data_IF_293402629967
#
_entry.id   IF_293402629967
#
_cell.length_a   1.000
_cell.length_b   1.000
_cell.length_c   1.000
_cell.angle_alpha   90.00
_cell.angle_beta   90.00
_cell.angle_gamma   90.00
#
_symmetry.space_group_name_H-M   'P 1'
#
loop_
_entity.id
_entity.type
_entity.pdbx_description
1 polymer ?
#
# COMPACT_ATOMS: atom_id res chain seq x y z
N UNK A 1 -11.05 -3.30 -22.41
CA UNK A 1 -10.36 -3.68 -21.12
C UNK A 1 -11.36 -2.66 -19.99
N UNK A 2 -11.11 -3.27 -18.88
CA UNK A 2 -12.42 -2.30 -17.75
C UNK A 2 -11.56 -1.43 -17.26
N UNK A 3 -12.12 0.40 -17.71
CA UNK A 3 -11.54 1.29 -17.65
C UNK A 3 -12.67 1.78 -17.79
N UNK A 4 -12.42 3.01 -15.80
CA UNK A 4 -13.44 4.02 -15.34
C UNK A 4 -13.26 5.27 -15.91
N UNK A 5 -13.89 6.52 -16.39
CA UNK A 5 -13.36 7.30 -17.10
C UNK A 5 -14.03 8.68 -15.76
N UNK A 6 -13.44 9.03 -14.67
CA UNK A 6 -13.33 9.40 -14.09
C UNK A 6 -13.40 10.92 -14.50
N UNK A 7 -13.53 12.08 -13.38
CA UNK A 7 -13.86 14.05 -14.22
C UNK A 7 -12.30 14.23 -14.64
N UNK A 8 -10.50 13.53 -13.98
CA UNK A 8 -9.67 14.03 -14.63
C UNK A 8 -8.93 13.02 -14.99
N UNK A 9 -9.23 11.48 -15.38
CA UNK A 9 -8.55 10.67 -15.53
C UNK A 9 -9.27 9.41 -16.10
N UNK A 10 -8.79 8.34 -16.50
CA UNK A 10 -9.39 7.33 -16.94
C UNK A 10 -8.45 6.44 -15.92
N UNK A 11 -8.94 5.79 -15.13
CA UNK A 11 -8.87 4.70 -14.71
C UNK A 11 -9.05 3.19 -14.57
N UNK A 12 -7.63 2.44 -14.85
CA UNK A 12 -7.53 1.37 -15.05
C UNK A 12 -7.41 0.39 -14.12
N UNK A 13 -8.67 -0.66 -13.85
CA UNK A 13 -9.07 -1.46 -12.78
C UNK A 13 -9.21 -2.99 -13.40
N UNK A 14 -9.07 -4.20 -12.24
CA UNK A 14 -9.36 -4.95 -12.45
C UNK A 14 -10.27 -5.65 -10.96
N UNK A 15 -11.41 -6.62 -11.46
CA UNK A 15 -12.58 -7.15 -10.15
C UNK A 15 -11.61 -8.87 -11.15
N UNK A 16 -11.60 -9.52 -9.64
CA UNK A 16 -10.63 -10.83 -9.57
C UNK A 16 -11.62 -11.49 -8.39
N UNK A 17 -11.73 -13.17 -8.68
CA UNK A 17 -12.23 -13.39 -7.77
C UNK A 17 -14.17 -13.61 -7.09
N UNK A 18 -14.29 -13.94 -5.94
CA UNK A 18 -15.19 -13.79 -5.42
C UNK A 18 -15.55 -14.25 -4.30
N UNK A 19 -16.98 -13.55 -4.14
CA UNK A 19 -17.10 -13.62 -2.69
C UNK A 19 -17.52 -11.95 -1.73
N UNK A 20 -17.26 -12.29 -0.34
CA UNK A 20 -17.64 -10.79 -0.20
C UNK A 20 -16.39 -10.07 -0.76
N UNK A 21 -16.96 -8.86 -0.77
CA UNK A 21 -16.46 -7.34 -1.66
C UNK A 21 -15.10 -6.76 -0.90
N UNK A 22 -14.11 -6.69 -1.81
CA UNK A 22 -12.42 -5.77 -1.09
C UNK A 22 -12.11 -4.64 -2.18
N UNK A 23 -12.31 -3.78 -1.54
CA UNK A 23 -11.19 -2.74 -2.49
C UNK A 23 -9.50 -2.86 -2.00
N UNK A 24 -8.86 -3.15 -2.64
CA UNK A 24 -7.45 -2.98 -2.94
C UNK A 24 -6.53 -1.59 -3.56
N UNK A 25 -5.79 -1.17 -2.16
CA UNK A 25 -4.95 -0.43 -2.68
C UNK A 25 -3.28 -1.04 -2.27
N UNK A 26 -2.73 -0.20 -3.42
CA UNK A 26 -1.37 -0.84 -3.57
C UNK A 26 -0.20 -0.17 -2.98
N UNK A 27 0.69 -0.70 -3.10
CA UNK A 27 1.97 0.34 -2.49
C UNK A 27 2.39 1.05 -3.66
N UNK A 28 3.70 1.93 -2.82
CA UNK A 28 4.02 2.67 -4.20
C UNK A 28 4.53 2.09 -5.21
N UNK A 29 4.80 2.54 -6.30
CA UNK A 29 4.86 2.41 -7.59
C UNK A 29 4.55 0.69 -8.11
N UNK A 30 3.52 0.04 -7.55
CA UNK A 30 3.16 -0.98 -7.71
C UNK A 30 1.84 -0.81 -8.74
N UNK A 31 1.65 -1.66 -9.62
CA UNK A 31 0.99 -1.92 -10.61
C UNK A 31 0.15 -3.24 -10.41
N UNK A 32 -1.19 -3.13 -11.00
CA UNK A 32 -1.85 -4.90 -11.07
C UNK A 32 -0.79 -5.88 -11.27
N UNK A 33 -0.19 -5.13 -12.45
CA UNK A 33 0.65 -6.86 -12.48
C UNK A 33 1.94 -6.94 -11.73
N UNK A 34 2.40 -6.16 -11.19
CA UNK A 34 3.37 -6.03 -9.90
C UNK A 34 2.53 -6.64 -8.63
N UNK A 35 1.43 -6.70 -8.45
CA UNK A 35 1.01 -7.13 -7.60
C UNK A 35 -0.36 -8.32 -7.66
N UNK A 36 -0.03 -8.88 -8.64
CA UNK A 36 -0.88 -10.37 -8.94
C UNK A 36 -0.40 -11.67 -7.93
N UNK A 37 0.74 -11.84 -7.28
CA UNK A 37 1.18 -12.58 -6.30
C UNK A 37 0.03 -12.35 -5.20
N UNK A 38 -0.09 -11.07 -4.74
CA UNK A 38 -1.04 -10.68 -3.52
C UNK A 38 -2.79 -10.79 -4.07
N UNK A 39 -2.80 -10.01 -5.13
CA UNK A 39 -4.40 -9.65 -5.84
C UNK A 39 -4.52 -11.20 -5.73
N UNK A 40 -4.02 -12.54 -6.48
CA UNK A 40 -4.66 -13.75 -6.38
C UNK A 40 -5.01 -14.48 -5.54
N UNK A 41 -4.02 -13.99 -4.11
CA UNK A 41 -4.06 -14.74 -2.53
C UNK A 41 -5.18 -14.24 -2.04
N UNK A 42 -6.15 -12.60 -2.38
CA UNK A 42 -6.67 -12.17 -1.70
C UNK A 42 -8.21 -12.36 -2.54
N UNK A 43 -7.81 -12.59 -4.04
CA UNK A 43 -8.97 -13.07 -4.67
C UNK A 43 -9.48 -14.74 -4.25
N UNK A 44 -8.82 -15.27 -3.57
CA UNK A 44 -9.42 -16.92 -3.35
C UNK A 44 -10.14 -16.56 -2.32
N UNK A 45 -10.27 -15.57 -1.53
CA UNK A 45 -11.24 -15.47 -0.56
C UNK A 45 -12.41 -13.78 -0.97
N UNK A 46 -12.26 -13.14 -2.05
CA UNK A 46 -12.34 -12.38 -2.12
C UNK A 46 -13.12 -11.98 -3.54
N UNK A 47 -14.16 -10.88 -3.76
CA UNK A 47 -14.24 -10.31 -5.15
C UNK A 47 -13.27 -8.96 -4.89
N UNK A 48 -11.78 -9.10 -5.61
CA UNK A 48 -11.23 -7.41 -5.30
C UNK A 48 -11.63 -7.09 -6.18
N UNK A 49 -11.94 -5.72 -6.02
CA UNK A 49 -11.44 -4.55 -6.94
C UNK A 49 -9.96 -3.79 -6.94
N UNK A 50 -9.21 -4.02 -8.06
CA UNK A 50 -7.80 -3.07 -7.38
C UNK A 50 -7.60 -2.45 -9.01
N UNK A 51 -6.98 -1.17 -8.69
CA UNK A 51 -6.96 -0.14 -9.68
C UNK A 51 -5.23 -0.01 -9.81
N UNK A 52 -4.83 0.01 -10.70
CA UNK A 52 -3.85 1.03 -11.37
C UNK A 52 -3.75 2.34 -10.97
N UNK A 53 -3.38 2.91 -9.66
CA UNK A 53 -2.81 3.97 -9.41
C UNK A 53 -2.27 5.37 -10.17
N UNK A 54 -2.95 6.44 -10.10
CA UNK A 54 -2.53 7.33 -11.06
C UNK A 54 -1.13 7.47 -11.84
N UNK A 55 -1.10 7.61 -12.86
CA UNK A 55 0.47 7.54 -13.64
C UNK A 55 1.07 6.12 -13.63
N UNK A 56 0.34 5.41 -12.94
CA UNK A 56 1.56 3.47 -13.52
C UNK A 56 0.05 2.71 -14.25
N UNK A 57 1.13 1.73 -14.46
CA UNK A 57 0.36 1.01 -15.19
C UNK A 57 -0.28 1.20 -16.31
N UNK A 58 -1.36 0.52 -16.85
CA UNK A 58 -2.17 1.66 -17.24
C UNK A 58 -3.30 2.29 -17.28
N UNK A 59 -3.15 3.40 -16.25
CA UNK A 59 -3.59 4.30 -15.73
C UNK A 59 -2.67 5.58 -16.01
N UNK A 60 -3.44 6.57 -16.55
CA UNK A 60 -2.39 7.78 -17.42
C UNK A 60 -2.33 8.66 -16.45
N UNK A 61 -1.91 9.90 -16.71
CA UNK A 61 -1.50 10.55 -15.91
C UNK A 61 -2.88 11.61 -15.63
N UNK A 62 -3.20 12.77 -14.49
CA UNK A 62 -4.86 13.03 -14.87
C UNK A 62 -4.60 14.21 -15.69
N UNK A 63 -5.67 14.91 -16.48
CA UNK A 63 -5.66 16.05 -16.95
C UNK A 63 -5.20 17.40 -16.10
N UNK A 64 -5.18 17.55 -14.99
CA UNK A 64 -5.06 18.76 -13.87
C UNK A 64 -3.32 18.69 -14.18
N UNK A 65 -3.03 19.88 -13.80
CA UNK A 65 -1.70 20.13 -13.55
C UNK A 65 -1.29 20.14 -12.54
N UNK A 66 -2.06 20.16 -11.27
CA UNK A 66 -1.76 20.30 -10.19
C UNK A 66 -1.43 18.40 -9.57
N UNK A 67 -0.28 18.22 -8.84
CA UNK A 67 0.36 17.27 -8.69
C UNK A 67 -1.20 16.46 -7.62
N UNK A 68 -1.08 14.97 -7.76
CA UNK A 68 -2.10 14.86 -6.78
C UNK A 68 -1.99 14.48 -5.36
N UNK A 69 -3.30 15.19 -4.13
CA UNK A 69 -2.46 14.45 -2.94
C UNK A 69 -3.55 13.27 -2.13
N UNK A 70 -2.98 12.90 -1.49
CA UNK A 70 -3.53 11.56 -0.70
C UNK A 70 -5.38 11.60 -0.91
N UNK A 71 -5.70 12.82 -0.56
CA UNK A 71 -7.45 12.22 -1.11
C UNK A 71 -7.36 12.29 -2.72
N UNK A 72 -6.42 12.96 -3.83
CA UNK A 72 -7.14 12.02 -4.61
C UNK A 72 -7.41 11.04 -5.39
N UNK A 73 -6.34 10.33 -4.34
CA UNK A 73 -5.86 8.92 -4.26
C UNK A 73 -6.93 7.58 -3.82
N UNK A 74 -7.44 8.42 -2.62
CA UNK A 74 -8.43 7.89 -2.06
C UNK A 74 -10.03 8.24 -3.18
N UNK A 75 -10.09 9.29 -3.41
CA UNK A 75 -11.28 9.52 -4.43
C UNK A 75 -11.24 8.61 -5.50
N UNK A 76 -10.56 8.32 -5.89
CA UNK A 76 -10.30 7.06 -7.07
C UNK A 76 -11.18 5.56 -6.71
N UNK A 77 -10.66 5.99 -5.43
CA UNK A 77 -11.28 4.46 -4.36
C UNK A 77 -12.76 4.22 -4.86
N UNK A 78 -13.23 5.63 -4.15
CA UNK A 78 -14.60 6.17 -3.85
C UNK A 78 -15.29 6.21 -5.04
N UNK A 79 -14.93 6.75 -6.50
CA UNK A 79 -15.24 6.73 -7.46
C UNK A 79 -15.36 4.90 -7.98
N UNK A 80 -14.45 4.47 -8.08
CA UNK A 80 -14.46 3.15 -8.71
C UNK A 80 -15.57 2.53 -7.72
N UNK A 81 -15.39 2.50 -6.21
CA UNK A 81 -16.79 1.94 -5.90
C UNK A 81 -18.25 2.15 -6.26
N UNK A 82 -18.40 3.60 -6.75
CA UNK A 82 -19.47 4.12 -7.38
C UNK A 82 -20.03 3.36 -8.53
N UNK A 83 -18.90 3.25 -9.44
CA UNK A 83 -18.76 2.99 -10.75
C UNK A 83 -19.47 1.27 -10.97
N UNK A 84 -18.69 0.61 -9.73
CA UNK A 84 -18.97 -1.26 -9.52
C UNK A 84 -20.42 -1.58 -8.70
N UNK A 85 -21.42 -0.16 -8.31
CA UNK A 85 -22.19 -0.16 -7.13
C UNK A 85 -22.24 -1.03 -6.24
N UNK A 86 -21.10 -0.75 -5.62
CA UNK A 86 -20.65 -1.34 -4.31
C UNK A 86 -21.33 -0.30 -3.53
N UNK A 87 -21.93 0.38 -2.50
CA UNK A 87 -22.23 0.79 -1.08
C UNK A 87 -21.23 0.92 -0.33
N UNK A 88 -20.83 -0.26 0.04
CA UNK A 88 -20.10 -0.51 1.07
C UNK A 88 -18.84 -2.12 0.33
N UNK A 89 -17.91 -1.87 1.31
CA UNK A 89 -17.27 -3.31 0.73
C UNK A 89 -15.91 -3.32 1.82
N UNK A 90 -15.27 -4.43 2.35
CA UNK A 90 -13.53 -4.25 3.13
C UNK A 90 -12.91 -3.71 2.45
N UNK A 91 -11.58 -3.04 2.89
CA UNK A 91 -10.80 -2.49 2.42
C UNK A 91 -9.56 -2.68 2.78
N UNK A 92 -8.34 -2.87 1.95
CA UNK A 92 -7.02 -3.42 2.16
C UNK A 92 -6.00 -2.54 1.75
N UNK A 93 -5.26 -1.75 2.46
CA UNK A 93 -4.00 -1.09 2.20
C UNK A 93 -2.23 -1.49 2.37
N UNK A 94 -1.40 -1.52 1.34
CA UNK A 94 -0.20 -2.13 1.83
C UNK A 94 0.62 -0.27 1.61
N UNK A 95 1.39 -0.20 2.53
CA UNK A 95 2.29 0.62 2.46
C UNK A 95 1.58 1.83 2.14
N UNK A 96 2.14 2.36 0.82
CA UNK A 96 1.62 4.37 0.21
C UNK A 96 -0.02 3.93 -0.14
N UNK A 97 -0.67 2.23 -0.14
CA UNK A 97 -1.92 2.14 -0.41
C UNK A 97 -2.49 2.30 1.07
N UNK A 98 -1.97 1.96 2.12
CA UNK A 98 -2.25 1.79 3.48
C UNK A 98 -2.40 3.34 3.84
N UNK A 99 -1.85 4.32 3.74
CA UNK A 99 -2.29 5.64 3.29
C UNK A 99 -3.07 6.14 2.65
N UNK A 100 -3.52 5.42 1.63
CA UNK A 100 -4.56 5.98 0.71
C UNK A 100 -5.85 5.24 1.79
N UNK A 101 -5.45 4.05 2.21
CA UNK A 101 -7.07 3.37 2.61
C UNK A 101 -7.09 4.14 4.11
N UNK A 102 -6.36 4.76 4.46
CA UNK A 102 -6.49 5.60 5.79
C UNK A 102 -7.08 6.89 5.32
N UNK A 103 -6.72 7.58 4.80
CA UNK A 103 -7.36 8.67 3.93
C UNK A 103 -8.86 8.02 3.43
N UNK A 104 -8.96 7.29 2.65
CA UNK A 104 -10.45 6.79 2.47
C UNK A 104 -11.25 6.87 3.85
N UNK A 105 -10.87 5.71 4.68
CA UNK A 105 -11.62 5.87 5.80
C UNK A 105 -12.21 6.81 6.16
N UNK A 106 -10.97 8.05 6.75
CA UNK A 106 -11.47 9.20 7.76
C UNK A 106 -12.15 9.87 6.41
N UNK A 107 -12.54 10.03 5.30
CA UNK A 107 -13.24 10.58 4.01
C UNK A 107 -15.09 9.76 4.35
N UNK A 108 -14.94 8.48 3.98
CA UNK A 108 -16.00 7.87 3.74
C UNK A 108 -16.16 6.64 4.82
N UNK A 109 -15.92 6.80 6.19
CA UNK A 109 -15.70 5.61 7.06
C UNK A 109 -17.10 4.95 7.06
N UNK A 110 -18.72 5.22 6.23
CA UNK A 110 -19.72 4.35 5.90
C UNK A 110 -19.58 4.04 4.81
N UNK A 111 -18.45 3.50 4.15
CA UNK A 111 -18.17 3.07 2.70
C UNK A 111 -17.21 1.61 3.20
N UNK A 112 -16.75 1.72 4.72
CA UNK A 112 -16.19 0.37 4.77
C UNK A 112 -16.65 -0.28 5.98
N UNK A 113 -16.64 -1.95 5.68
CA UNK A 113 -17.03 -2.84 6.93
C UNK A 113 -15.96 -3.60 7.28
N UNK A 114 -14.59 -3.71 7.05
CA UNK A 114 -13.03 -3.88 7.57
C UNK A 114 -12.18 -3.28 7.01
N UNK A 115 -11.44 -2.77 7.73
CA UNK A 115 -9.95 -2.32 7.36
C UNK A 115 -8.74 -2.90 7.89
N UNK A 116 -7.98 -3.35 6.52
CA UNK A 116 -6.50 -3.75 6.82
C UNK A 116 -5.66 -3.07 6.77
N UNK A 117 -4.87 -2.88 7.46
CA UNK A 117 -3.25 -1.41 6.95
C UNK A 117 -2.46 -1.78 7.44
N UNK A 118 -1.60 -2.36 6.18
CA UNK A 118 -0.19 -3.06 6.37
C UNK A 118 0.77 -2.16 6.18
N UNK A 119 1.97 -2.42 7.00
CA UNK A 119 3.36 -1.39 6.83
C UNK A 119 2.93 -0.26 6.55
N UNK A 120 2.37 0.49 6.94
CA UNK A 120 2.09 2.09 6.60
C UNK A 120 2.26 3.10 8.32
N UNK A 121 1.91 4.24 7.53
CA UNK A 121 2.46 5.40 8.82
C UNK A 121 0.90 6.48 8.40
N UNK A 122 0.89 6.63 9.58
CA UNK A 122 -0.20 8.13 9.33
C UNK A 122 -0.47 9.37 9.28
N UNK A 123 1.26 9.48 9.24
CA UNK A 123 1.76 11.36 9.02
C UNK A 123 1.51 11.59 10.45
N UNK A 124 2.22 13.20 10.16
CA UNK A 124 2.24 14.05 11.20
C UNK A 124 2.72 13.69 12.38
N UNK A 125 2.20 14.14 13.43
CA UNK A 125 2.71 13.47 14.93
C UNK A 125 2.68 12.51 15.12
N UNK A 126 1.79 11.32 14.19
CA UNK A 126 2.45 10.00 14.40
C UNK A 126 3.04 8.75 13.88
N UNK A 127 4.23 9.94 13.35
CA UNK A 127 5.06 9.09 12.83
C UNK A 127 4.83 8.75 10.82
N UNK A 128 5.87 9.33 10.12
CA UNK A 128 6.36 8.93 8.72
C UNK A 128 7.39 7.87 8.32
N UNK A 129 6.77 7.32 7.08
CA UNK A 129 7.94 6.57 6.86
C UNK A 129 9.22 7.22 5.95
N UNK A 130 10.04 5.86 6.19
CA UNK A 130 11.61 6.68 5.23
C UNK A 130 11.09 7.25 4.03
N UNK A 131 11.78 8.75 4.62
CA UNK A 131 11.63 9.52 3.12
C UNK A 131 12.51 9.14 1.56
N UNK A 132 11.75 8.00 1.08
CA UNK A 132 12.11 7.84 -0.01
C UNK A 132 12.85 8.40 -1.10
N UNK A 133 12.07 9.49 -1.21
CA UNK A 133 12.94 11.01 -2.33
C UNK A 133 14.18 11.13 -2.18
N UNK A 134 15.04 11.04 -0.60
CA UNK A 134 16.17 10.86 -0.29
C UNK A 134 16.99 10.27 -0.93
N UNK A 135 16.39 9.45 -1.07
CA UNK A 135 17.65 8.17 -2.23
C UNK A 135 18.27 8.49 -3.07
N UNK A 136 17.15 9.41 -3.90
CA UNK A 136 18.16 9.86 -5.22
C UNK A 136 19.71 10.70 -4.73
N UNK A 137 19.73 11.61 -3.72
CA UNK A 137 20.46 12.27 -3.73
C UNK A 137 22.03 11.28 -2.85
N UNK A 138 21.63 9.83 -2.60
CA UNK A 138 22.77 9.12 -2.35
C UNK A 138 23.66 8.07 -3.86
N UNK A 139 24.86 8.06 -3.53
CA UNK A 139 25.69 7.07 -4.18
C UNK A 139 25.07 5.97 -4.47
N UNK A 140 25.26 5.01 -5.55
CA UNK A 140 24.47 3.98 -6.15
C UNK A 140 24.98 2.94 -4.61
N UNK A 141 25.86 2.57 -4.14
CA UNK A 141 25.84 2.01 -3.20
C UNK A 141 25.43 1.88 -1.48
N UNK A 142 25.55 3.25 -1.40
CA UNK A 142 24.55 4.04 -0.37
C UNK A 142 23.23 3.51 -0.56
N UNK A 143 22.54 3.94 -1.67
CA UNK A 143 21.44 4.00 -1.93
C UNK A 143 21.06 2.27 -1.94
N UNK A 144 21.68 1.10 -2.74
CA UNK A 144 21.41 0.03 -1.93
C UNK A 144 21.13 -0.58 -0.79
N UNK A 145 22.43 -0.46 0.13
CA UNK A 145 22.21 -0.90 1.32
C UNK A 145 21.19 0.14 2.06
N UNK A 146 20.68 1.62 2.26
CA UNK A 146 19.64 2.21 2.81
C UNK A 146 18.36 1.08 1.99
N UNK A 147 18.08 0.95 0.67
CA UNK A 147 17.12 0.57 -0.05
C UNK A 147 17.21 -1.17 0.79
N UNK A 148 18.12 -2.04 0.71
CA UNK A 148 17.70 -3.20 1.46
C UNK A 148 17.34 -3.15 2.51
N UNK A 149 18.07 -2.12 3.78
CA UNK A 149 17.53 -2.07 5.47
C UNK A 149 16.32 -1.77 5.14
N UNK A 150 16.31 -1.28 4.54
CA UNK A 150 14.56 -0.35 4.61
C UNK A 150 13.40 -1.47 4.43
N UNK A 151 13.39 -2.84 3.53
CA UNK A 151 12.76 -4.29 3.09
C UNK A 151 13.08 -4.30 4.53
N UNK A 152 14.03 -4.59 5.07
CA UNK A 152 13.84 -5.17 6.20
C UNK A 152 15.75 -5.31 6.98
N UNK A 153 15.33 -5.06 7.93
CA UNK A 153 16.87 -4.54 9.14
C UNK A 153 17.57 -5.54 9.42
N UNK A 154 17.45 -5.93 9.14
CA UNK A 154 18.09 -7.71 9.03
C UNK A 154 19.29 -7.79 8.34
N UNK A 155 18.69 -7.60 6.95
CA UNK A 155 19.40 -7.78 5.36
C UNK A 155 21.01 -7.22 5.62
N UNK A 156 21.53 -8.19 5.08
CA UNK A 156 22.47 -7.67 5.19
C UNK A 156 23.58 -9.12 4.41
N UNK A 157 24.81 -9.10 3.76
CA UNK A 157 25.31 -10.31 2.99
C UNK A 157 25.06 -11.68 3.22
N UNK A 158 25.24 -11.62 4.75
CA UNK A 158 25.36 -12.58 5.80
C UNK A 158 24.04 -13.26 6.00
N UNK A 159 22.92 -12.46 6.66
CA UNK A 159 21.82 -13.01 6.58
C UNK A 159 21.13 -13.56 5.43
N UNK A 160 21.05 -12.86 4.18
CA UNK A 160 20.88 -13.33 3.27
C UNK A 160 21.26 -15.13 2.36
N UNK A 161 22.59 -14.92 2.82
CA UNK A 161 23.33 -15.96 2.23
C UNK A 161 22.60 -17.71 2.97
N UNK A 162 21.98 -17.35 4.82
CA UNK A 162 21.54 -18.42 5.27
C UNK A 162 19.91 -18.10 5.10
N UNK A 163 19.81 -17.24 4.14
CA UNK A 163 17.96 -16.87 4.37
C UNK A 163 17.53 -17.30 2.84
N UNK A 164 17.75 -18.37 2.08
CA UNK A 164 16.96 -17.78 0.19
C UNK A 164 15.72 -17.67 -0.11
N UNK A 165 14.90 -17.71 0.84
CA UNK A 165 13.84 -17.10 0.72
C UNK A 165 13.39 -15.62 0.84
N UNK A 166 14.46 -14.79 2.20
CA UNK A 166 14.87 -13.39 1.76
C UNK A 166 15.38 -12.64 0.75
N UNK A 167 16.78 -13.77 0.06
CA UNK A 167 17.02 -13.73 -0.87
C UNK A 167 16.56 -13.28 -2.45
N UNK A 168 15.60 -14.16 -2.55
CA UNK A 168 14.48 -14.22 -3.77
C UNK A 168 13.99 -12.98 -3.85
N UNK A 169 13.34 -12.44 -2.50
CA UNK A 169 12.41 -11.20 -2.30
C UNK A 169 13.40 -10.16 -2.61
N UNK A 170 14.15 -10.04 -2.28
CA UNK A 170 15.41 -9.16 -2.76
C UNK A 170 15.62 -9.02 -3.94
N UNK A 171 16.10 -10.35 -4.36
CA UNK A 171 16.32 -10.36 -6.48
C UNK A 171 15.04 -9.59 -7.09
N UNK A 172 13.78 -10.22 -6.61
CA UNK A 172 12.38 -9.49 -6.94
C UNK A 172 12.35 -8.28 -7.28
N UNK A 173 12.98 -7.95 -5.93
CA UNK A 173 12.98 -6.35 -5.96
C UNK A 173 13.38 -5.40 -6.45
N UNK A 174 14.90 -6.03 -6.94
CA UNK A 174 16.40 -5.37 -7.80
C UNK A 174 15.69 -5.53 -9.09
N UNK A 175 15.21 -6.78 -10.00
CA UNK A 175 14.57 -7.33 -11.12
C UNK A 175 13.21 -5.98 -10.96
N UNK A 176 12.76 -5.84 -10.51
CA UNK A 176 11.32 -4.58 -10.67
C UNK A 176 12.25 -2.97 -10.59
N UNK A 177 13.30 -3.16 -9.48
CA UNK A 177 13.33 -1.90 -9.66
C UNK A 177 14.20 -1.38 -11.02
N UNK A 178 14.84 -2.34 -11.47
CA UNK A 178 15.96 -1.99 -12.83
C UNK A 178 15.22 -2.10 -13.80
N UNK A 179 13.74 -2.93 -14.11
CA UNK A 179 12.79 -2.94 -15.14
C UNK A 179 12.55 -1.47 -16.06
N UNK A 180 12.65 -1.28 -17.88
CA UNK A 180 12.33 -0.41 -18.11
C UNK A 180 11.15 0.32 -17.31
N UNK A 181 10.87 1.51 -17.33
CA UNK A 181 9.99 2.33 -16.81
C UNK A 181 9.60 3.50 -18.17
N UNK A 182 8.40 3.51 -18.33
CA UNK A 182 7.41 4.49 -19.31
C UNK A 182 8.05 5.81 -18.21
N UNK A 183 8.44 7.25 -19.37
CA UNK A 183 8.07 8.82 -18.56
C UNK A 183 6.74 9.20 -17.79
N UNK A 184 5.75 8.34 -18.28
CA UNK A 184 4.66 8.45 -17.86
C UNK A 184 4.35 7.91 -16.23
N UNK A 185 5.08 6.44 -15.97
CA UNK A 185 5.42 5.60 -14.73
C UNK A 185 6.46 6.63 -13.69
N UNK A 186 7.14 6.96 -14.45
CA UNK A 186 8.01 7.95 -13.49
C UNK A 186 7.51 9.43 -13.26
N UNK A 187 7.18 9.92 -14.03
CA UNK A 187 6.24 11.17 -13.72
C UNK A 187 5.32 10.47 -12.31
N UNK A 188 4.27 9.77 -12.56
CA UNK A 188 3.11 8.92 -11.67
C UNK A 188 4.06 8.47 -10.04
N UNK A 189 4.97 7.76 -10.19
CA UNK A 189 6.26 7.80 -9.21
C UNK A 189 6.80 8.80 -8.36
N UNK A 190 6.98 9.57 -9.03
CA UNK A 190 7.56 11.27 -8.33
C UNK A 190 6.22 11.27 -7.82
N UNK A 191 5.09 11.96 -8.54
CA UNK A 191 3.79 12.25 -7.44
C UNK A 191 3.09 11.88 -6.39
N UNK A 192 3.60 10.34 -6.43
CA UNK A 192 2.78 8.94 -5.59
C UNK A 192 4.24 9.64 -4.06
N UNK A 193 5.54 9.96 -4.37
CA UNK A 193 6.59 10.54 -3.70
C UNK A 193 6.14 11.83 -2.99
N UNK A 194 6.08 12.80 -4.05
CA UNK A 194 5.23 14.07 -3.12
C UNK A 194 4.03 14.19 -2.42
N UNK A 195 2.84 13.40 -2.65
CA UNK A 195 1.68 13.18 -2.18
C UNK A 195 2.04 12.41 -0.42
N UNK A 196 3.18 11.40 -0.75
CA UNK A 196 3.03 10.94 0.34
C UNK A 196 4.14 11.83 1.64
N UNK A 197 5.08 12.27 1.31
CA UNK A 197 5.37 12.93 2.30
C UNK A 197 4.95 14.00 2.59
N UNK A 198 3.75 14.85 2.09
CA UNK A 198 2.57 15.50 2.70
C UNK A 198 1.25 14.44 3.87
N UNK A 199 1.42 13.33 3.56
CA UNK A 199 0.28 12.71 4.33
C UNK A 199 0.46 12.70 5.64
N UNK A 200 -1.12 13.23 5.88
CA UNK A 200 -1.29 13.30 7.41
C UNK A 200 -2.60 13.22 8.15
N UNK A 201 -2.71 12.26 8.27
CA UNK A 201 -4.46 11.65 8.97
C UNK A 201 -4.42 11.58 10.37
N UNK A 202 -2.93 12.13 11.44
CA UNK A 202 -3.22 11.91 12.66
C UNK A 202 -4.19 11.48 13.26
N UNK A 203 -4.45 13.05 13.14
CA UNK A 203 -5.91 13.67 13.82
C UNK A 203 -7.03 13.14 13.70
N UNK A 204 -7.36 12.96 12.31
CA UNK A 204 -9.00 12.34 11.82
C UNK A 204 -8.92 10.70 11.98
N UNK A 205 -8.03 9.94 12.43
CA UNK A 205 -7.94 8.63 12.92
C UNK A 205 -8.92 7.74 13.74
N UNK A 206 -9.34 8.65 14.92
CA UNK A 206 -10.59 8.23 15.74
C UNK A 206 -11.62 8.59 14.78
N UNK A 207 -11.61 9.16 13.39
CA UNK A 207 -13.09 8.71 12.83
C UNK A 207 -13.30 7.70 12.35
N UNK A 208 -12.28 6.36 11.81
CA UNK A 208 -12.50 5.72 11.51
C UNK A 208 -12.94 4.33 12.60
N UNK A 209 -14.05 4.04 12.52
CA UNK A 209 -15.16 2.99 12.90
C UNK A 209 -15.17 1.71 12.83
N UNK A 210 -15.01 1.17 11.49
CA UNK A 210 -15.29 -0.32 10.99
C UNK A 210 -14.10 -1.26 12.06
N UNK A 211 -14.32 -2.32 12.27
CA UNK A 211 -12.99 -3.38 12.82
C UNK A 211 -11.75 -3.16 11.67
N UNK A 212 -10.76 -2.65 12.37
CA UNK A 212 -9.40 -2.48 11.56
C UNK A 212 -8.39 -3.48 12.33
N UNK A 213 -7.50 -3.87 11.18
CA UNK A 213 -6.28 -4.50 11.46
C UNK A 213 -5.23 -3.62 11.15
N UNK A 214 -4.24 -3.47 12.26
CA UNK A 214 -3.21 -2.77 11.74
C UNK A 214 -1.84 -4.30 12.08
N UNK A 215 -1.31 -4.44 10.78
CA UNK A 215 -0.21 -5.05 10.51
C UNK A 215 1.10 -4.76 10.03
N UNK A 216 2.12 -5.19 10.60
CA UNK A 216 3.23 -4.78 10.25
C UNK A 216 4.77 -6.00 10.68
N UNK A 217 5.45 -5.27 9.76
CA UNK A 217 6.82 -6.14 9.96
C UNK A 217 7.58 -6.11 10.98
N UNK A 218 7.97 -7.35 11.98
CA UNK A 218 8.67 -6.37 13.39
C UNK A 218 10.40 -5.90 12.90
N UNK A 219 10.84 -6.24 11.41
CA UNK A 219 11.66 -5.94 11.27
C UNK A 219 11.63 -5.10 9.94
N UNK A 220 10.47 -3.94 9.79
CA UNK A 220 10.56 -3.06 9.16
C UNK A 220 11.31 -1.65 9.35
N UNK A 221 11.93 -1.49 8.01
CA UNK A 221 13.03 -0.24 8.71
C UNK A 221 12.22 0.94 7.45
N UNK A 222 11.24 0.21 6.58
CA UNK A 222 10.67 1.73 5.88
C UNK A 222 9.70 2.31 6.52
N UNK A 223 8.62 1.38 7.16
CA UNK A 223 7.46 1.86 7.73
C UNK A 223 7.42 1.32 9.54
N UNK A 224 8.54 1.87 10.25
CA UNK A 224 9.02 0.69 11.65
C UNK A 224 7.74 0.79 12.63
N UNK A 225 7.52 -0.14 12.90
CA UNK A 225 7.11 -0.38 13.76
C UNK A 225 6.15 0.35 14.78
N UNK A 226 6.64 1.22 15.30
CA UNK A 226 6.18 2.56 15.91
C UNK A 226 4.89 3.10 15.16
N UNK A 227 4.93 3.49 13.46
CA UNK A 227 3.78 3.51 12.83
C UNK A 227 2.89 3.25 13.21
N UNK A 228 2.63 1.71 12.86
CA UNK A 228 1.71 0.95 13.49
C UNK A 228 0.80 0.79 14.73
N UNK A 229 1.82 1.03 15.62
CA UNK A 229 1.44 1.25 17.19
C UNK A 229 0.91 2.31 17.06
N UNK A 230 1.70 3.60 16.57
CA UNK A 230 0.73 4.65 16.58
C UNK A 230 -0.81 5.16 15.96
N UNK A 231 -0.92 4.17 14.69
CA UNK A 231 -2.26 4.38 14.55
C UNK A 231 -3.11 3.53 15.12
N UNK A 232 -2.97 1.94 15.47
CA UNK A 232 -3.78 1.56 16.52
C UNK A 232 -3.99 1.95 17.69
N UNK A 233 -3.40 3.21 18.63
CA UNK A 233 -3.52 4.05 19.28
C UNK A 233 -4.56 5.11 19.23
N UNK A 234 -5.05 5.33 18.27
CA UNK A 234 -5.87 6.27 17.93
C UNK A 234 -6.96 5.52 17.21
N UNK A 235 -6.85 4.26 16.51
CA UNK A 235 -8.59 4.06 16.08
C UNK A 235 -9.31 3.32 16.85
N UNK A 236 -10.31 3.52 17.34
CA UNK A 236 -11.12 2.82 18.66
C UNK A 236 -11.46 1.21 18.30
N UNK A 237 -11.28 1.13 17.52
CA UNK A 237 -11.77 -1.02 17.01
C UNK A 237 -10.64 -1.22 16.03
N UNK A 238 -9.47 -1.27 16.81
CA UNK A 238 -8.07 -1.69 16.17
C UNK A 238 -7.78 -2.66 16.77
N UNK A 239 -7.12 -3.71 15.72
CA UNK A 239 -6.45 -4.86 16.57
C UNK A 239 -5.03 -4.52 16.04
N UNK A 240 -3.75 -5.09 16.80
CA UNK A 240 -2.34 -4.86 16.36
C UNK A 240 -1.70 -6.13 16.17
N UNK A 241 -1.17 -6.65 15.46
CA UNK A 241 -0.50 -7.40 14.96
C UNK A 241 1.09 -7.20 14.34
N UNK A 242 2.14 -7.67 15.24
CA UNK A 242 3.32 -8.09 14.38
C UNK A 242 4.17 -9.49 13.76
N UNK A 243 4.72 -9.93 12.91
CA UNK A 243 4.97 -10.34 12.15
C UNK A 243 6.58 -10.80 11.92
N UNK A 244 6.87 -12.04 11.96
CA UNK A 244 8.40 -12.25 11.42
C UNK A 244 8.48 -11.54 10.13
N UNK A 245 9.19 -10.51 9.64
CA UNK A 245 9.82 -10.27 8.36
C UNK A 245 9.81 -8.04 8.49
N UNK A 246 10.38 -7.95 7.41
CA UNK A 246 10.51 -6.31 7.09
C UNK A 246 8.91 -6.29 6.56
N UNK A 247 9.58 -4.76 5.74
CA UNK A 247 8.47 -3.80 4.84
C UNK A 247 7.45 -5.30 3.97
N UNK A 248 7.85 -6.62 3.94
CA UNK A 248 7.28 -7.15 2.99
C UNK A 248 6.75 -8.48 4.00
N UNK A 249 6.81 -8.32 4.58
CA UNK A 249 6.11 -9.66 5.71
C UNK A 249 5.18 -10.75 5.76
N UNK A 250 3.90 -10.15 4.54
CA UNK A 250 3.25 -10.82 3.84
C UNK A 250 3.57 -11.91 3.27
N UNK A 251 4.91 -11.88 2.74
CA UNK A 251 5.38 -12.85 2.04
C UNK A 251 6.61 -13.46 2.65
N UNK A 252 7.00 -12.97 3.73
CA UNK A 252 7.83 -13.38 4.81
C UNK A 252 7.56 -14.86 6.02
N UNK A 253 6.43 -14.06 6.66
CA UNK A 253 5.67 -15.03 7.28
C UNK A 253 4.19 -15.72 7.03
N UNK A 254 4.25 -16.89 6.96
CA UNK A 254 2.81 -17.78 6.52
C UNK A 254 1.85 -17.42 6.97
N UNK A 255 1.60 -17.01 8.67
CA UNK A 255 1.01 -16.89 9.47
C UNK A 255 -0.13 -14.99 9.16
N UNK A 256 0.96 -14.37 8.55
CA UNK A 256 0.06 -13.00 8.34
C UNK A 256 -0.53 -12.65 6.88
N UNK A 257 -0.63 -13.59 5.86
CA UNK A 257 -1.74 -13.91 4.85
C UNK A 257 -3.16 -14.40 5.07
N UNK A 258 -2.36 -15.57 5.93
CA UNK A 258 -4.04 -16.22 6.55
C UNK A 258 -4.58 -15.33 7.54
N UNK A 259 -3.89 -15.16 8.71
CA UNK A 259 -4.57 -14.01 9.40
C UNK A 259 -5.25 -12.54 8.89
N UNK A 260 -4.62 -12.17 8.05
CA UNK A 260 -5.27 -10.81 6.91
C UNK A 260 -6.67 -11.29 6.78
N UNK A 261 -6.30 -12.62 5.78
CA UNK A 261 -7.65 -13.14 5.12
C UNK A 261 -8.68 -13.26 5.98
N UNK A 262 -8.07 -14.08 6.88
CA UNK A 262 -9.23 -14.73 8.35
C UNK A 262 -10.35 -13.21 9.00
N UNK A 263 -8.79 -12.19 9.06
CA UNK A 263 -9.74 -11.07 9.99
C UNK A 263 -10.43 -10.20 8.85
N UNK A 264 -10.50 -10.18 7.28
CA UNK A 264 -11.14 -9.59 6.76
C UNK A 264 -12.22 -10.89 6.16
N UNK A 265 -12.66 -11.59 6.10
CA UNK A 265 -13.74 -12.46 6.05
C UNK A 265 -14.83 -12.31 7.19
#
# INVERSE_FOLDING_TARGET
MPTVSLDDIDLYYEVRGGGPRLLMFNGSGATIAASDPLINLLAAHFEVAVHDQRGLGRTGLPHSEMPPTMADYAADGAALLDHLGWASCRVFGISFGGMVAQEFAVTWPLRIEKLALLCTSPGGRGGSSYPLHTLAALDPAQRARVSLHNLDTRFDPVWLADHPADQAIVTMMVERAAAPKSPTQLHGEREQLEARALHDVWDRLGRIRCPTLVAYGLFDGLAPPANSEAIASRIPNSELRGYQGGHLFVYQDRAAANEVTTFLA
#
